data_IF_172850772466
#
_entry.id   IF_172850772466
#
_cell.length_a   1.000
_cell.length_b   1.000
_cell.length_c   1.000
_cell.angle_alpha   90.00
_cell.angle_beta   90.00
_cell.angle_gamma   90.00
#
_symmetry.space_group_name_H-M   'P 1'
#
loop_
_entity.id
_entity.type
_entity.pdbx_description
1 polymer ?
#
# COMPACT_ATOMS: atom_id res chain seq x y z
N UNK A 1 33.66 -1.63 -5.56
CA UNK A 1 33.67 -1.62 -6.69
C UNK A 1 33.45 -2.03 -7.84
N UNK A 2 33.99 -3.86 -7.07
CA UNK A 2 33.89 -4.86 -7.76
C UNK A 2 32.60 -5.14 -8.50
N UNK A 3 32.22 -5.46 -7.33
CA UNK A 3 30.48 -6.10 -7.03
C UNK A 3 29.44 -4.93 -8.09
N UNK A 4 30.10 -4.10 -7.63
CA UNK A 4 28.78 -3.12 -9.10
C UNK A 4 29.22 -2.81 -10.30
N UNK A 5 30.31 -3.06 -11.10
CA UNK A 5 30.53 -3.52 -11.92
C UNK A 5 29.92 -4.75 -12.81
N UNK A 6 30.13 -5.85 -12.11
CA UNK A 6 29.70 -7.07 -12.86
C UNK A 6 28.17 -7.20 -12.60
N UNK A 7 26.91 -6.49 -11.48
CA UNK A 7 26.39 -6.00 -11.65
C UNK A 7 25.38 -5.24 -12.76
N UNK A 8 26.22 -4.61 -12.90
CA UNK A 8 25.64 -3.33 -13.91
C UNK A 8 25.71 -4.23 -15.08
N UNK A 9 26.86 -5.10 -15.58
CA UNK A 9 27.26 -6.04 -16.98
C UNK A 9 25.74 -6.86 -17.18
N UNK A 10 25.75 -7.42 -16.41
CA UNK A 10 24.63 -8.48 -16.06
C UNK A 10 23.06 -7.58 -16.47
N UNK A 11 22.97 -7.18 -15.96
CA UNK A 11 21.94 -6.00 -15.68
C UNK A 11 21.51 -5.76 -17.59
N UNK A 12 22.62 -5.07 -18.05
CA UNK A 12 22.47 -4.40 -19.38
C UNK A 12 22.44 -5.49 -20.13
N UNK A 13 23.39 -6.89 -19.89
CA UNK A 13 22.93 -8.11 -21.16
C UNK A 13 21.66 -8.42 -21.36
N UNK A 14 20.84 -8.99 -19.80
CA UNK A 14 19.70 -9.64 -19.39
C UNK A 14 18.48 -8.51 -20.07
N UNK A 15 18.57 -6.99 -19.65
CA UNK A 15 17.83 -6.30 -19.74
C UNK A 15 17.55 -5.44 -20.50
N UNK A 16 18.81 -5.38 -21.19
CA UNK A 16 18.94 -4.00 -21.80
C UNK A 16 19.10 -2.87 -21.14
N UNK A 17 18.83 -2.75 -19.55
CA UNK A 17 19.05 -1.75 -19.02
C UNK A 17 20.65 -1.08 -18.69
N UNK A 18 20.45 0.41 -18.36
CA UNK A 18 21.69 0.72 -17.93
C UNK A 18 21.28 1.11 -16.70
N UNK A 19 22.02 1.28 -15.79
CA UNK A 19 22.50 0.85 -14.31
C UNK A 19 23.13 2.32 -13.59
N UNK A 20 22.32 3.26 -13.52
CA UNK A 20 22.78 4.67 -13.21
C UNK A 20 22.65 4.62 -11.15
N UNK A 21 23.63 4.59 -10.63
CA UNK A 21 23.70 4.79 -9.05
C UNK A 21 23.88 6.35 -9.14
N UNK A 22 22.82 6.82 -8.62
CA UNK A 22 22.74 8.04 -7.98
C UNK A 22 22.76 8.04 -6.67
N UNK A 23 24.48 9.04 -6.18
CA UNK A 23 25.16 9.39 -5.06
C UNK A 23 23.61 9.49 -4.15
N UNK A 24 23.43 9.57 -3.00
CA UNK A 24 22.73 10.45 -1.81
C UNK A 24 22.85 11.79 -1.72
N UNK A 25 22.21 12.70 -2.51
CA UNK A 25 21.74 14.23 -2.80
C UNK A 25 22.68 14.82 -1.30
N UNK A 26 23.22 14.32 -0.36
CA UNK A 26 23.70 15.36 1.07
C UNK A 26 23.67 14.35 2.36
N UNK A 27 24.02 14.96 3.46
CA UNK A 27 24.72 13.77 4.43
C UNK A 27 23.70 14.22 5.10
N UNK A 28 22.63 14.40 5.11
CA UNK A 28 21.36 15.24 5.76
C UNK A 28 19.81 14.75 4.41
N UNK A 29 18.80 14.51 5.25
CA UNK A 29 17.93 13.82 4.85
C UNK A 29 17.52 15.75 3.47
N UNK A 30 17.77 15.31 2.29
CA UNK A 30 17.46 16.27 1.36
C UNK A 30 16.34 15.92 0.52
N UNK A 31 15.09 16.69 0.15
CA UNK A 31 13.77 16.22 -0.69
C UNK A 31 14.37 16.17 -1.67
N UNK A 32 14.48 14.71 -2.96
CA UNK A 32 14.59 14.68 -4.04
C UNK A 32 13.45 15.05 -4.66
N UNK A 33 13.58 16.41 -5.32
CA UNK A 33 12.17 16.65 -6.08
C UNK A 33 11.72 15.43 -6.68
N UNK A 34 10.20 14.61 -6.96
CA UNK A 34 10.09 13.80 -7.75
C UNK A 34 10.37 12.20 -7.40
N UNK A 35 10.98 12.03 -6.40
CA UNK A 35 11.46 10.61 -5.55
C UNK A 35 10.19 10.08 -5.25
N UNK A 36 9.32 11.02 -4.62
CA UNK A 36 8.13 10.29 -3.36
C UNK A 36 7.06 9.97 -4.77
N UNK A 37 7.11 10.41 -6.29
CA UNK A 37 5.95 10.24 -6.89
C UNK A 37 6.01 8.31 -7.06
N UNK A 38 7.56 8.36 -7.51
CA UNK A 38 8.34 6.73 -7.86
C UNK A 38 8.05 6.05 -6.94
N UNK A 39 8.74 6.76 -5.27
CA UNK A 39 8.75 5.45 -4.56
C UNK A 39 7.29 5.16 -4.03
N UNK A 40 6.17 6.22 -4.43
CA UNK A 40 4.43 6.34 -3.83
C UNK A 40 3.77 4.81 -4.95
N UNK A 41 4.56 5.25 -6.54
CA UNK A 41 3.75 4.50 -7.45
C UNK A 41 4.22 2.71 -7.12
N UNK A 42 5.72 3.00 -6.51
CA UNK A 42 5.95 1.51 -6.70
C UNK A 42 5.48 0.83 -4.91
N UNK A 43 4.70 1.87 -4.16
CA UNK A 43 4.08 1.06 -3.22
C UNK A 43 3.02 0.55 -3.26
N UNK A 44 2.19 1.34 -4.15
CA UNK A 44 0.84 1.39 -4.75
C UNK A 44 0.95 -0.43 -5.51
N UNK A 45 2.11 -1.05 -6.02
CA UNK A 45 2.24 -2.20 -7.14
C UNK A 45 2.44 -3.42 -5.83
N UNK A 46 3.65 -2.84 -4.73
CA UNK A 46 4.12 -3.82 -4.38
C UNK A 46 2.59 -3.91 -2.98
N UNK A 47 1.51 -2.90 -2.87
CA UNK A 47 0.45 -3.96 -2.13
C UNK A 47 -0.46 -4.65 -2.95
N UNK A 48 -0.15 -4.77 -4.32
CA UNK A 48 -1.05 -5.51 -5.39
C UNK A 48 -0.12 -6.93 -4.86
N UNK A 49 -1.06 -7.69 -3.95
CA UNK A 49 -0.53 -9.33 -3.98
C UNK A 49 -0.13 -10.38 -5.11
N UNK A 50 -0.82 -9.76 -6.22
CA UNK A 50 -0.40 -10.51 -7.49
C UNK A 50 0.50 -9.86 -8.22
N UNK A 51 1.17 -9.04 -7.68
CA UNK A 51 2.11 -8.77 -8.66
C UNK A 51 3.62 -9.19 -7.10
N UNK A 52 3.67 -9.69 -6.40
CA UNK A 52 4.45 -10.12 -5.22
C UNK A 52 4.95 -11.15 -5.96
N UNK A 53 4.98 -11.87 -6.54
CA UNK A 53 5.51 -12.82 -7.06
C UNK A 53 5.26 -12.89 -9.30
N UNK A 54 6.38 -12.92 -10.06
CA UNK A 54 6.34 -12.91 -11.05
C UNK A 54 6.10 -14.84 -11.53
N UNK A 55 4.53 -14.95 -11.80
CA UNK A 55 4.49 -16.48 -12.41
C UNK A 55 4.46 -16.54 -13.67
N UNK A 56 4.41 -15.45 -14.25
CA UNK A 56 4.52 -15.26 -15.29
C UNK A 56 5.22 -15.93 -16.71
N UNK A 57 5.42 -16.64 -17.61
CA UNK A 57 6.56 -16.89 -18.88
C UNK A 57 7.02 -15.81 -19.44
N UNK A 58 5.87 -14.81 -20.32
CA UNK A 58 5.62 -13.73 -21.05
C UNK A 58 6.11 -12.67 -20.73
N UNK A 59 6.51 -11.59 -20.90
CA UNK A 59 6.95 -10.46 -19.91
C UNK A 59 5.43 -9.41 -20.26
N UNK A 60 4.55 -9.74 -21.76
CA UNK A 60 3.62 -8.86 -22.04
C UNK A 60 2.41 -9.35 -21.03
N UNK A 61 2.05 -10.45 -20.71
CA UNK A 61 1.09 -10.84 -19.69
C UNK A 61 1.68 -10.02 -18.11
N UNK A 62 2.74 -9.94 -17.86
CA UNK A 62 3.25 -9.21 -16.67
C UNK A 62 3.00 -7.81 -16.67
N UNK A 63 3.41 -7.00 -17.98
CA UNK A 63 2.70 -5.88 -18.31
C UNK A 63 1.30 -5.59 -17.97
N UNK A 64 0.65 -6.40 -18.77
CA UNK A 64 -1.17 -6.11 -18.49
C UNK A 64 -1.23 -6.70 -17.00
N UNK A 65 -0.48 -7.39 -16.07
CA UNK A 65 -1.18 -7.17 -14.60
C UNK A 65 -0.57 -5.82 -14.44
N UNK A 66 0.48 -5.12 -14.35
CA UNK A 66 0.86 -3.62 -14.03
C UNK A 66 -0.10 -2.65 -14.58
N UNK A 67 -1.27 -2.77 -15.97
CA UNK A 67 -2.25 -1.83 -16.19
C UNK A 67 -3.13 -2.09 -15.65
N UNK A 68 -3.44 -3.21 -15.32
CA UNK A 68 -4.94 -3.73 -14.11
C UNK A 68 -4.86 -3.38 -13.30
N UNK A 69 -3.48 -3.54 -12.44
CA UNK A 69 -3.59 -3.28 -11.20
C UNK A 69 -3.71 -1.69 -11.51
N UNK A 70 -2.98 -0.71 -12.34
CA UNK A 70 -3.05 0.81 -12.23
C UNK A 70 -4.56 1.31 -12.57
N UNK A 71 -5.51 0.54 -13.09
CA UNK A 71 -6.64 0.82 -13.52
C UNK A 71 -7.38 0.72 -12.47
N UNK A 72 -7.47 -0.52 -11.64
CA UNK A 72 -8.00 -0.72 -10.59
C UNK A 72 -8.03 0.48 -9.59
N UNK A 73 -6.49 0.48 -9.36
CA UNK A 73 -6.51 1.64 -7.98
C UNK A 73 -7.41 3.13 -8.18
N UNK A 74 -7.09 3.13 -10.27
CA UNK A 74 -7.92 4.43 -10.85
C UNK A 74 -9.32 4.81 -10.45
N UNK A 75 -9.56 3.82 -10.65
CA UNK A 75 -11.29 3.15 -10.65
C UNK A 75 -12.00 3.00 -9.05
N UNK A 76 -11.23 2.93 -8.25
CA UNK A 76 -11.09 2.88 -6.47
C UNK A 76 -11.14 4.17 -5.90
N UNK A 77 -10.36 5.08 -6.72
CA UNK A 77 -10.40 6.75 -6.47
C UNK A 77 -11.50 7.30 -7.16
N UNK A 78 -12.16 7.40 -8.56
CA UNK A 78 -13.09 7.88 -9.36
C UNK A 78 -14.35 7.26 -8.25
N UNK A 79 -14.63 6.27 -8.07
CA UNK A 79 -15.78 5.22 -7.11
C UNK A 79 -15.94 5.50 -5.79
N UNK A 80 -14.86 6.12 -5.26
CA UNK A 80 -14.50 6.01 -3.91
C UNK A 80 -14.85 4.89 -3.21
N UNK A 81 -14.70 3.44 -4.12
CA UNK A 81 -14.73 2.59 -3.44
C UNK A 81 -13.55 1.99 -2.70
N UNK A 82 -12.98 2.52 -1.83
CA UNK A 82 -11.53 2.00 -0.68
C UNK A 82 -12.77 1.16 0.14
N UNK A 83 -12.49 0.43 0.18
CA UNK A 83 -13.07 -0.38 1.48
C UNK A 83 -12.86 0.02 2.83
N UNK A 84 -13.38 0.94 3.22
CA UNK A 84 -13.71 1.59 4.21
C UNK A 84 -13.75 0.35 5.29
N UNK A 85 -12.94 0.12 6.18
CA UNK A 85 -13.42 -0.56 7.36
C UNK A 85 -14.80 0.09 8.14
N UNK A 86 -15.64 -0.56 7.88
CA UNK A 86 -17.23 -0.67 8.23
C UNK A 86 -17.04 -0.82 9.78
N UNK A 87 -17.13 -0.14 10.84
CA UNK A 87 -17.69 -1.03 12.14
C UNK A 87 -19.17 -0.86 11.93
N UNK A 88 -19.25 -2.16 11.10
CA UNK A 88 -20.71 -3.04 11.01
C UNK A 88 -20.94 -4.01 12.76
N UNK A 89 -20.25 -3.43 13.79
CA UNK A 89 -20.93 -4.23 14.98
C UNK A 89 -22.46 -4.81 14.33
N UNK A 90 -22.45 -6.15 13.93
CA UNK A 90 -23.64 -6.60 14.27
C UNK A 90 -24.47 -6.81 15.32
N UNK A 91 -24.73 -5.87 15.53
CA UNK A 91 -26.47 -5.98 16.35
C UNK A 91 -26.11 -6.68 18.17
N UNK A 92 -24.80 -6.77 18.38
CA UNK A 92 -24.76 -7.71 19.79
C UNK A 92 -25.28 -7.18 20.64
N UNK A 93 -25.63 -5.74 20.35
CA UNK A 93 -26.23 -5.48 21.61
C UNK A 93 -28.29 -5.41 21.96
N UNK A 94 -28.84 -6.02 20.86
CA UNK A 94 -30.19 -6.31 20.93
C UNK A 94 -30.07 -8.01 21.39
N UNK A 95 -28.89 -8.54 22.23
CA UNK A 95 -29.06 -9.91 22.78
C UNK A 95 -29.00 -9.72 24.48
N UNK A 96 -28.41 -8.28 25.09
CA UNK A 96 -28.35 -8.45 26.36
C UNK A 96 -29.68 -8.25 27.44
N UNK A 97 -31.02 -8.04 26.65
CA UNK A 97 -32.09 -8.52 27.73
C UNK A 97 -32.84 -9.45 28.01
N UNK A 98 -32.00 -10.70 27.45
CA UNK A 98 -32.96 -11.96 27.75
C UNK A 98 -31.46 -13.32 28.42
N UNK A 99 -30.78 -13.01 28.80
CA UNK A 99 -30.13 -13.69 29.42
C UNK A 99 -29.78 -13.54 31.02
N UNK A 100 -30.66 -14.33 31.66
CA UNK A 100 -29.57 -14.63 33.14
C UNK A 100 -28.55 -15.65 33.22
N UNK A 101 -27.42 -15.05 34.38
CA UNK A 101 -26.63 -16.17 34.39
C UNK A 101 -25.80 -17.06 33.95
N UNK A 102 -24.61 -16.36 33.46
CA UNK A 102 -23.31 -17.38 34.16
C UNK A 102 -21.99 -17.15 33.85
N UNK A 103 -20.90 -16.66 34.46
CA UNK A 103 -19.35 -16.50 34.07
C UNK A 103 -18.65 -15.39 33.59
N UNK A 104 -18.58 -14.20 34.22
CA UNK A 104 -16.89 -13.78 34.38
C UNK A 104 -16.17 -14.16 33.15
N UNK A 105 -15.86 -13.57 32.15
CA UNK A 105 -15.08 -12.92 31.50
C UNK A 105 -14.99 -11.75 31.60
N UNK A 106 -14.11 -11.20 32.63
CA UNK A 106 -13.68 -9.51 32.79
C UNK A 106 -13.15 -9.31 31.60
N UNK A 107 -13.17 -7.56 30.98
CA UNK A 107 -13.17 -7.08 29.69
C UNK A 107 -11.74 -6.83 29.78
N UNK A 108 -10.97 -7.19 28.60
CA UNK A 108 -9.97 -6.22 27.76
C UNK A 108 -10.51 -4.76 27.38
N UNK A 109 -10.66 -3.90 28.17
CA UNK A 109 -11.58 -2.33 28.02
C UNK A 109 -10.05 -1.70 27.28
N UNK A 110 -9.73 -2.13 25.74
CA UNK A 110 -8.79 -1.37 25.01
C UNK A 110 -9.94 -0.73 23.94
N UNK A 111 -10.72 0.73 25.22
CA UNK A 111 -11.45 1.86 24.68
C UNK A 111 -10.01 2.56 23.85
N UNK A 112 -9.96 2.60 22.19
CA UNK A 112 -8.88 3.78 21.42
C UNK A 112 -10.33 4.55 21.14
N UNK A 113 -10.30 5.71 22.20
CA UNK A 113 -11.00 6.82 21.95
C UNK A 113 -10.90 7.19 20.36
N UNK A 114 -11.63 7.13 19.31
CA UNK A 114 -12.03 7.28 18.09
C UNK A 114 -12.90 9.13 18.35
N UNK A 115 -11.74 9.85 18.66
CA UNK A 115 -12.05 11.44 18.41
C UNK A 115 -12.30 11.53 17.09
N UNK A 116 -13.52 11.48 16.66
CA UNK A 116 -14.25 12.26 15.50
C UNK A 116 -13.10 13.66 15.41
N UNK A 117 -12.39 13.49 14.72
CA UNK A 117 -11.63 14.73 14.04
C UNK A 117 -12.22 15.10 12.95
N UNK A 118 -12.79 16.38 12.82
CA UNK A 118 -13.23 17.12 11.84
C UNK A 118 -12.04 17.19 11.07
N UNK A 119 -11.19 17.16 11.31
CA UNK A 119 -9.36 17.64 10.77
C UNK A 119 -8.80 16.48 9.51
N UNK A 120 -9.67 15.91 9.27
CA UNK A 120 -9.09 14.41 8.74
C UNK A 120 -9.81 14.56 7.15
N UNK A 121 -10.77 15.72 7.07
CA UNK A 121 -11.60 15.98 5.80
C UNK A 121 -11.03 17.31 4.80
N UNK A 122 -9.87 17.20 5.02
CA UNK A 122 -9.02 18.39 4.20
C UNK A 122 -7.74 18.30 3.55
N UNK A 123 -7.42 17.52 3.98
CA UNK A 123 -6.16 16.84 3.18
C UNK A 123 -5.97 16.06 1.80
N UNK A 124 -6.92 16.02 1.10
CA UNK A 124 -6.96 14.70 0.30
C UNK A 124 -7.85 15.05 -1.22
N UNK A 125 -7.62 16.56 -0.94
CA UNK A 125 -8.09 17.25 -2.50
C UNK A 125 -6.86 18.00 -2.81
N UNK A 126 -5.98 17.60 -3.68
CA UNK A 126 -4.63 18.13 -4.68
C UNK A 126 -3.44 17.26 -4.11
N UNK A 127 -3.27 16.13 -4.73
CA UNK A 127 -2.10 15.52 -5.27
C UNK A 127 -1.93 14.51 -5.52
#
# INVERSE_FOLDING_TARGET
>A
MLILGVLGEIIEQVYHCILELTTKLGESFILAHYRWVVERTLSWLDKARRLYRDYEMLPENHEGAVYGVMIRLRLRRLTDNRRRWTSKTPQAAEYLFMTPLLLNTHPFKGSCLRLSCHRCRLNLLRA
#
